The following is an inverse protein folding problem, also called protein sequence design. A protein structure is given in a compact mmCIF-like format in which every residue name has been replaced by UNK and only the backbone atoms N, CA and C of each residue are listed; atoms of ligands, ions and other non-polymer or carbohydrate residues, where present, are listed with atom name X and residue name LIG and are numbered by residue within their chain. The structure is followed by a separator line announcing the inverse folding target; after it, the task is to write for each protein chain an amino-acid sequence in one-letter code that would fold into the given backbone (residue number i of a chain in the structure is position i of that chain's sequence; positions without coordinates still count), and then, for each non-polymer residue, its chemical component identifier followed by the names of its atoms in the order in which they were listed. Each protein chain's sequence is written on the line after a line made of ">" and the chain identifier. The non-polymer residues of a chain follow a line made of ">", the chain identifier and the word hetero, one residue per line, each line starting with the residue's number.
data_IF_300256134737
#
_entry.id   IF_300256134737
#
_cell.length_a   1.000
_cell.length_b   1.000
_cell.length_c   1.000
_cell.angle_alpha   90.00
_cell.angle_beta   90.00
_cell.angle_gamma   90.00
#
_symmetry.space_group_name_H-M   'P 1'
#
loop_
_entity.id
_entity.type
_entity.pdbx_description
1 polymer ?
#
# COMPACT_ATOMS: atom_id res chain seq x y z
N UNK A 1 1.48 -6.13 24.69
CA UNK A 1 1.69 -7.72 24.58
C UNK A 1 2.48 -8.07 23.58
N UNK A 2 3.50 -8.77 23.46
CA UNK A 2 4.55 -9.62 22.09
C UNK A 2 4.30 -10.73 21.62
N UNK A 3 3.49 -11.28 20.61
CA UNK A 3 3.33 -12.26 20.30
C UNK A 3 3.28 -12.18 18.42
N UNK A 4 3.61 -13.07 17.89
CA UNK A 4 4.03 -13.00 16.66
C UNK A 4 4.66 -11.58 15.96
N UNK A 5 4.24 -11.33 14.81
CA UNK A 5 5.02 -9.72 13.92
C UNK A 5 4.39 -8.98 13.81
N UNK A 6 4.87 -7.78 14.90
CA UNK A 6 4.13 -6.46 14.68
C UNK A 6 2.62 -6.49 15.35
N UNK A 7 2.68 -7.01 16.38
CA UNK A 7 1.45 -7.22 17.16
C UNK A 7 0.74 -5.58 17.43
N UNK A 8 -0.63 -5.97 16.98
CA UNK A 8 -1.33 -4.43 17.55
C UNK A 8 -2.56 -4.85 18.59
N UNK A 9 -2.25 -4.01 20.10
CA UNK A 9 -3.53 -4.42 21.10
C UNK A 9 -4.01 -2.98 21.04
N UNK A 10 -5.50 -3.13 20.91
CA UNK A 10 -6.39 -1.80 21.30
C UNK A 10 -7.15 -2.57 22.11
N UNK A 11 -8.31 -1.76 22.49
CA UNK A 11 -9.43 -1.71 23.91
C UNK A 11 -10.06 -3.01 23.10
N UNK A 12 -10.72 -3.76 23.52
CA UNK A 12 -11.29 -4.93 22.37
C UNK A 12 -10.60 -6.04 21.73
N UNK A 13 -9.49 -5.26 20.66
CA UNK A 13 -9.38 -5.85 19.41
C UNK A 13 -6.98 -6.40 19.71
N UNK A 14 -6.97 -7.28 19.37
CA UNK A 14 -5.49 -7.69 19.16
C UNK A 14 -5.22 -8.53 17.65
N UNK A 15 -3.84 -7.78 16.90
CA UNK A 15 -4.08 -7.99 15.40
C UNK A 15 -2.00 -8.64 15.90
N UNK A 16 -2.37 -9.56 15.06
CA UNK A 16 -0.46 -9.69 14.54
C UNK A 16 -0.67 -10.65 13.11
N UNK A 17 0.70 -10.58 12.71
CA UNK A 17 0.71 -12.03 12.17
C UNK A 17 2.25 -12.97 12.23
N UNK A 18 2.11 -14.46 11.36
CA UNK A 18 3.23 -15.43 11.68
C UNK A 18 2.80 -16.36 10.87
N UNK A 19 4.16 -16.52 9.70
CA UNK A 19 4.32 -17.04 8.61
C UNK A 19 3.09 -16.43 7.89
N UNK A 20 2.39 -17.55 7.20
CA UNK A 20 1.34 -16.73 5.80
C UNK A 20 0.24 -15.99 6.75
N UNK A 21 -0.11 -16.24 8.02
CA UNK A 21 -1.16 -16.28 8.47
C UNK A 21 -1.15 -14.89 9.75
N UNK A 22 -2.65 -14.04 8.92
CA UNK A 22 -2.95 -12.69 9.99
C UNK A 22 -3.93 -13.35 10.63
N UNK A 23 -3.81 -12.94 11.73
CA UNK A 23 -4.33 -13.30 13.14
C UNK A 23 -5.11 -11.81 13.86
N UNK A 24 -6.40 -12.22 13.86
CA UNK A 24 -7.45 -10.97 14.53
C UNK A 24 -8.29 -11.60 15.95
N UNK A 25 -7.83 -11.63 17.05
CA UNK A 25 -8.88 -11.88 17.85
C UNK A 25 -9.80 -10.36 18.72
N UNK A 26 -10.91 -10.50 18.60
CA UNK A 26 -11.53 -9.50 19.19
C UNK A 26 -12.78 -9.75 20.16
N UNK A 27 -12.93 -9.01 21.19
CA UNK A 27 -14.38 -9.42 22.37
C UNK A 27 -14.97 -8.20 22.22
N UNK A 28 -16.15 -8.54 22.41
CA UNK A 28 -17.46 -7.80 22.40
C UNK A 28 -17.24 -6.92 23.88
N UNK A 29 -16.54 -7.26 25.21
CA UNK A 29 -16.65 -6.27 26.25
C UNK A 29 -15.02 -6.49 26.90
N UNK A 30 -14.57 -5.54 27.44
CA UNK A 30 -13.29 -5.18 27.88
C UNK A 30 -13.47 -5.71 29.25
N UNK A 31 -13.23 -7.15 30.00
CA UNK A 31 -13.60 -7.51 31.02
C UNK A 31 -11.70 -7.41 31.33
N UNK A 32 -11.63 -7.96 32.65
CA UNK A 32 -9.91 -8.71 32.78
C UNK A 32 -9.46 -9.93 32.59
N UNK A 33 -10.92 -10.74 32.77
CA UNK A 33 -11.44 -12.13 32.10
C UNK A 33 -10.79 -12.14 30.39
N UNK A 34 -11.43 -10.66 29.83
CA UNK A 34 -11.50 -10.81 28.48
C UNK A 34 -9.99 -10.98 27.93
N UNK A 35 -9.28 -10.15 28.69
CA UNK A 35 -7.88 -9.52 28.34
C UNK A 35 -7.27 -10.94 28.56
N UNK A 36 -7.51 -12.00 29.81
CA UNK A 36 -6.35 -12.57 29.68
C UNK A 36 -6.93 -13.83 28.64
N UNK A 37 -8.14 -14.17 28.07
CA UNK A 37 -8.61 -14.83 27.65
C UNK A 37 -7.86 -14.60 25.79
N UNK A 38 -7.58 -13.28 25.43
CA UNK A 38 -7.08 -13.09 24.56
C UNK A 38 -5.56 -13.06 24.56
N UNK A 39 -4.76 -12.78 25.66
CA UNK A 39 -3.54 -13.25 25.82
C UNK A 39 -2.96 -14.47 25.76
N UNK A 40 -4.17 -15.72 26.70
CA UNK A 40 -4.01 -17.05 26.12
C UNK A 40 -4.33 -17.47 24.78
N UNK A 41 -5.13 -17.37 24.19
CA UNK A 41 -5.56 -17.86 22.91
C UNK A 41 -4.62 -17.20 21.58
N UNK A 42 -4.05 -15.83 22.22
CA UNK A 42 -3.13 -15.65 21.18
C UNK A 42 -1.48 -16.44 21.30
N UNK A 43 -1.30 -16.27 22.51
CA UNK A 43 -0.52 -17.13 22.82
C UNK A 43 -0.22 -18.78 22.10
N UNK A 44 -1.38 -19.31 22.79
CA UNK A 44 -1.59 -20.64 21.83
C UNK A 44 -1.90 -20.61 20.18
N UNK A 45 -2.41 -20.03 19.55
CA UNK A 45 -2.35 -19.81 18.08
C UNK A 45 -0.95 -19.12 17.79
N UNK A 46 -0.41 -18.45 18.20
CA UNK A 46 0.65 -17.61 17.58
C UNK A 46 1.82 -19.63 18.06
N UNK A 47 1.66 -20.38 18.85
CA UNK A 47 3.09 -21.64 19.39
C UNK A 47 2.41 -22.25 17.99
N UNK A 48 1.29 -22.66 17.51
CA UNK A 48 0.92 -23.52 16.42
C UNK A 48 1.36 -23.17 15.46
N UNK A 49 1.76 -22.16 14.92
CA UNK A 49 2.66 -21.42 13.86
C UNK A 49 3.73 -21.64 13.68
N UNK A 50 4.45 -22.00 12.44
CA UNK A 50 5.93 -22.76 13.38
C UNK A 50 7.38 -21.36 12.83
N UNK A 51 6.80 -21.06 11.69
CA UNK A 51 7.54 -20.28 10.78
C UNK A 51 7.23 -18.70 11.15
N UNK A 52 7.61 -18.03 11.10
CA UNK A 52 7.84 -16.34 10.75
C UNK A 52 7.36 -16.50 9.26
N UNK A 53 6.91 -14.88 9.53
CA UNK A 53 6.84 -14.65 8.02
C UNK A 53 7.58 -13.32 7.35
N UNK A 54 8.42 -13.58 6.23
CA UNK A 54 8.52 -12.00 5.92
C UNK A 54 7.43 -11.23 5.42
N UNK A 55 8.20 -9.61 5.84
CA UNK A 55 7.22 -8.43 4.83
C UNK A 55 7.03 -8.27 3.65
N UNK A 56 6.00 -8.22 3.04
CA UNK A 56 6.15 -8.38 1.32
C UNK A 56 6.99 -7.57 0.88
N UNK A 57 8.03 -8.39 -0.42
CA UNK A 57 9.29 -7.81 -1.00
C UNK A 57 8.79 -6.17 -1.26
N UNK A 58 7.84 -6.46 -1.79
CA UNK A 58 7.18 -5.03 -2.61
C UNK A 58 7.55 -3.55 -1.43
N UNK A 59 7.86 -3.66 -0.40
CA UNK A 59 7.59 -2.85 0.79
C UNK A 59 9.29 -2.33 0.29
N UNK A 60 9.78 -2.93 0.52
CA UNK A 60 11.79 -2.85 0.51
C UNK A 60 11.73 -1.56 -1.08
N UNK A 61 11.02 -1.93 -2.27
CA UNK A 61 11.07 -0.86 -3.36
C UNK A 61 10.35 0.40 -3.02
N UNK A 62 9.75 1.08 -1.78
CA UNK A 62 9.72 2.40 -1.52
C UNK A 62 10.72 3.09 -1.19
N UNK A 63 10.91 4.09 -1.69
CA UNK A 63 12.27 5.49 -1.40
C UNK A 63 12.24 5.89 0.07
N UNK A 64 13.05 5.43 0.57
CA UNK A 64 13.25 5.82 1.99
C UNK A 64 12.83 7.27 2.84
N UNK A 65 13.32 7.96 1.24
CA UNK A 65 13.34 9.43 2.31
C UNK A 65 11.49 10.02 1.54
N UNK A 66 11.54 10.99 3.21
CA UNK A 66 10.28 11.05 3.22
C UNK A 66 9.26 10.26 3.36
N UNK A 67 9.58 9.13 3.51
CA UNK A 67 8.41 8.33 3.40
C UNK A 67 7.75 8.45 5.05
N UNK A 68 6.30 8.26 4.77
CA UNK A 68 5.96 8.48 6.44
C UNK A 68 5.23 6.94 6.49
N UNK A 69 6.03 6.26 7.50
CA UNK A 69 6.06 4.92 7.92
C UNK A 69 4.24 4.32 7.77
N UNK A 70 3.74 5.06 8.80
CA UNK A 70 2.47 4.94 9.38
C UNK A 70 1.10 4.80 8.67
N UNK A 71 1.59 5.55 7.06
CA UNK A 71 0.73 5.64 5.91
C UNK A 71 0.86 4.35 5.30
N UNK A 72 1.95 3.09 5.05
CA UNK A 72 2.21 2.71 4.17
C UNK A 72 0.67 1.69 4.41
N UNK A 73 -0.06 0.87 3.43
CA UNK A 73 -0.86 0.08 3.10
C UNK A 73 -0.52 -1.13 1.89
N UNK A 74 -0.65 -2.31 2.12
CA UNK A 74 -0.35 -3.07 1.39
C UNK A 74 -1.45 -4.06 1.19
N UNK A 75 -2.34 -4.45 -0.37
CA UNK A 75 -3.43 -3.88 -0.48
C UNK A 75 -3.19 -5.13 -1.56
N UNK A 76 -4.41 -5.92 -1.98
CA UNK A 76 -4.91 -6.65 -3.43
C UNK A 76 -6.15 -6.31 -3.85
N UNK A 77 -6.90 -5.40 -3.46
CA UNK A 77 -8.38 -5.03 -3.73
C UNK A 77 -8.41 -3.69 -4.45
N UNK A 78 -9.12 -2.98 -5.38
CA UNK A 78 -9.66 -2.11 -5.34
C UNK A 78 -10.15 -1.08 -4.81
N UNK A 79 -11.13 -1.92 -3.70
CA UNK A 79 -12.11 -1.39 -2.89
C UNK A 79 -11.61 -1.02 -1.68
N UNK A 80 -10.07 -1.70 -1.51
CA UNK A 80 -9.37 -1.19 0.01
C UNK A 80 -8.67 0.01 -0.65
N UNK A 81 -8.22 0.42 -2.15
CA UNK A 81 -7.58 1.41 -2.29
C UNK A 81 -8.50 2.37 -1.74
N UNK A 82 -9.02 2.63 -2.74
CA UNK A 82 -10.22 3.37 -2.45
C UNK A 82 -11.17 3.86 -1.32
N UNK A 83 -10.85 2.97 0.23
CA UNK A 83 -11.08 3.06 1.24
C UNK A 83 -10.21 4.03 1.63
N UNK A 84 -8.51 4.08 1.21
CA UNK A 84 -7.59 5.16 1.94
C UNK A 84 -7.46 5.92 0.80
N UNK A 85 -7.43 5.77 -0.40
CA UNK A 85 -7.79 6.60 -1.36
C UNK A 85 -8.25 6.50 -2.94
N UNK A 86 -9.12 7.38 -2.63
CA UNK A 86 -10.63 7.07 -3.95
C UNK A 86 -9.62 7.50 -5.34
N UNK A 87 -9.83 6.77 -6.31
CA UNK A 87 -8.81 6.47 -7.71
C UNK A 87 -10.15 6.41 -8.46
N UNK A 88 -11.09 5.90 -8.60
CA UNK A 88 -11.98 5.45 -9.22
C UNK A 88 -13.15 4.63 -9.20
N UNK A 89 -14.85 4.45 -9.41
CA UNK A 89 -15.53 3.15 -8.69
C UNK A 89 -15.33 2.20 -9.48
N UNK A 90 -14.62 2.11 -10.79
CA UNK A 90 -14.50 0.80 -11.22
C UNK A 90 -12.55 0.33 -10.66
N UNK A 91 -12.50 -0.93 -10.81
CA UNK A 91 -10.79 -1.87 -10.87
C UNK A 91 -10.51 -0.94 -11.98
N UNK A 92 -10.19 0.17 -12.47
CA UNK A 92 -9.33 0.67 -13.29
C UNK A 92 -7.96 -0.05 -13.31
N UNK A 93 -7.24 -0.29 -12.32
CA UNK A 93 -5.73 -0.62 -12.24
C UNK A 93 -6.11 -2.44 -12.31
N UNK A 94 -7.10 -3.43 -12.70
CA UNK A 94 -7.06 -4.47 -12.62
C UNK A 94 -6.09 -5.44 -11.10
N UNK A 95 -6.82 -4.35 -10.07
CA UNK A 95 -6.00 -4.88 -8.88
C UNK A 95 -7.36 -6.59 -8.25
N UNK A 96 -5.93 -7.46 -7.96
CA UNK A 96 -6.50 -8.58 -7.58
C UNK A 96 -5.72 -9.50 -7.07
N UNK A 97 -5.80 -10.54 -6.30
CA UNK A 97 -5.65 -11.44 -5.67
C UNK A 97 -3.37 -11.82 -5.64
N UNK A 98 -3.47 -11.84 -7.30
CA UNK A 98 -2.18 -11.91 -8.39
C UNK A 98 -1.74 -10.58 -8.25
N UNK A 99 -1.85 -9.30 -7.50
CA UNK A 99 -1.49 -7.93 -7.95
C UNK A 99 -0.89 -7.52 -6.34
N UNK A 100 0.81 -7.13 -6.01
CA UNK A 100 0.37 -6.49 -4.80
C UNK A 100 0.74 -5.05 -5.02
N UNK A 101 -0.19 -4.43 -4.23
CA UNK A 101 -0.01 -2.82 -4.17
C UNK A 101 -0.09 -2.67 -2.68
N UNK A 102 0.71 -1.18 -3.19
CA UNK A 102 1.11 -0.42 -2.52
C UNK A 102 1.13 0.74 -2.02
N UNK A 103 0.33 1.38 -1.33
CA UNK A 103 -0.18 2.96 -1.18
C UNK A 103 0.70 3.60 0.02
N UNK A 104 1.59 4.87 -0.24
CA UNK A 104 2.10 5.52 0.92
C UNK A 104 2.14 7.01 0.86
N UNK A 105 2.24 7.84 2.02
CA UNK A 105 2.01 8.98 1.92
C UNK A 105 3.87 9.74 1.85
N UNK A 106 3.99 10.31 1.14
CA UNK A 106 5.04 10.83 1.02
C UNK A 106 5.26 12.56 1.92
N UNK A 107 6.49 12.77 2.47
CA UNK A 107 6.44 14.37 3.06
C UNK A 107 7.93 14.76 3.00
N UNK A 108 8.46 15.98 1.97
CA UNK A 108 9.35 16.25 1.82
C UNK A 108 9.08 17.96 1.19
N UNK A 109 10.28 18.73 2.56
CA UNK A 109 10.26 20.03 2.72
C UNK A 109 8.46 20.67 2.74
N UNK A 110 7.84 20.08 3.62
CA UNK A 110 6.35 20.89 3.60
C UNK A 110 6.11 20.08 2.41
N UNK A 111 5.83 19.57 1.45
CA UNK A 111 5.43 18.82 0.36
C UNK A 111 4.69 17.55 0.52
N UNK A 112 3.59 17.29 -0.15
CA UNK A 112 3.16 16.02 0.65
C UNK A 112 2.39 15.38 -1.12
N UNK A 113 2.49 14.14 -1.31
CA UNK A 113 2.45 13.25 -2.57
C UNK A 113 1.82 11.88 -1.66
N UNK A 114 0.84 11.48 -2.56
CA UNK A 114 0.86 9.62 -2.52
C UNK A 114 1.74 9.36 -3.72
N UNK A 115 2.59 7.64 -3.04
CA UNK A 115 2.68 7.32 -4.05
C UNK A 115 2.42 5.64 -4.19
N UNK A 116 1.77 5.31 -5.36
CA UNK A 116 1.16 3.98 -5.68
C UNK A 116 2.32 3.28 -5.93
N UNK A 117 2.86 1.98 -5.90
CA UNK A 117 3.51 1.10 -6.67
C UNK A 117 2.38 -0.33 -6.63
N UNK A 118 2.59 -1.05 -7.72
CA UNK A 118 1.83 -2.19 -8.10
C UNK A 118 2.45 -2.99 -8.91
N UNK A 119 2.83 -4.14 -8.61
CA UNK A 119 3.15 -5.48 -9.36
C UNK A 119 2.42 -6.43 -9.65
N UNK A 120 2.65 -6.36 -10.94
CA UNK A 120 1.61 -7.36 -12.07
C UNK A 120 2.27 -8.69 -11.82
N UNK A 121 1.72 -9.87 -12.22
CA UNK A 121 1.96 -11.27 -12.73
C UNK A 121 3.07 -11.08 -13.62
N UNK A 122 2.98 -10.24 -14.87
CA UNK A 122 4.41 -10.12 -15.80
C UNK A 122 3.88 -8.80 -16.16
N UNK A 123 4.60 -8.29 -17.22
CA UNK A 123 4.96 -6.78 -17.87
C UNK A 123 3.56 -6.63 -18.76
N UNK A 124 2.91 -7.07 -19.28
CA UNK A 124 2.13 -7.39 -20.27
C UNK A 124 0.68 -7.06 -19.36
N UNK A 125 0.52 -7.07 -18.42
CA UNK A 125 -0.69 -6.75 -17.14
C UNK A 125 -0.26 -5.46 -16.60
N UNK A 126 0.58 -5.21 -15.99
CA UNK A 126 1.14 -3.81 -15.85
C UNK A 126 0.59 -2.97 -16.78
N UNK A 127 0.95 -3.12 -18.15
CA UNK A 127 0.97 -2.45 -19.37
C UNK A 127 -0.84 -2.24 -19.73
N UNK A 128 -1.45 -3.34 -19.66
CA UNK A 128 -3.00 -2.79 -19.71
C UNK A 128 -3.22 -2.35 -18.34
N UNK A 129 -3.05 -2.23 -17.38
CA UNK A 129 -3.46 -1.50 -16.07
C UNK A 129 -2.90 0.19 -16.31
N UNK A 130 -1.80 0.31 -16.91
CA UNK A 130 -1.21 1.62 -17.67
C UNK A 130 -2.04 2.33 -18.15
N UNK A 131 -2.50 1.56 -18.87
CA UNK A 131 -3.10 2.03 -20.11
C UNK A 131 -4.55 2.63 -19.86
N UNK A 132 -5.20 1.62 -19.31
CA UNK A 132 -6.86 2.31 -18.81
C UNK A 132 -6.31 3.14 -17.18
N UNK A 133 -5.50 3.03 -16.86
CA UNK A 133 -5.57 4.29 -15.69
C UNK A 133 -5.06 5.77 -16.57
N UNK A 134 -4.62 5.71 -18.21
CA UNK A 134 -4.52 6.88 -18.60
C UNK A 134 -5.44 6.74 -19.09
N UNK A 135 -6.38 6.41 -19.70
CA UNK A 135 -7.62 6.18 -20.06
C UNK A 135 -8.80 7.04 -18.83
N UNK A 136 -8.94 6.50 -17.77
CA UNK A 136 -9.69 6.93 -17.25
C UNK A 136 -8.97 8.16 -15.49
N UNK A 137 -8.00 7.91 -15.53
CA UNK A 137 -7.55 9.04 -14.54
C UNK A 137 -6.58 10.15 -15.09
N UNK A 138 -5.92 10.10 -15.69
CA UNK A 138 -5.21 11.03 -16.89
C UNK A 138 -5.14 11.06 -18.29
N UNK A 139 -6.99 10.77 -18.71
CA UNK A 139 -6.68 11.35 -20.09
C UNK A 139 -5.60 12.31 -20.62
N UNK A 140 -5.49 13.56 -20.40
CA UNK A 140 -4.60 14.64 -20.62
C UNK A 140 -3.13 14.11 -20.82
N UNK A 141 -2.53 13.10 -20.14
CA UNK A 141 -1.59 12.72 -20.35
C UNK A 141 -0.70 12.43 -21.58
N UNK A 142 -0.56 13.66 -21.99
CA UNK A 142 0.51 13.54 -23.69
C UNK A 142 1.76 12.83 -23.42
N UNK A 143 1.67 11.66 -22.76
CA UNK A 143 2.94 10.67 -23.34
C UNK A 143 4.22 10.59 -22.19
N UNK A 144 4.72 12.06 -21.87
CA UNK A 144 5.57 11.87 -20.57
C UNK A 144 5.54 13.08 -19.43
N UNK A 145 6.02 12.56 -18.47
CA UNK A 145 5.96 13.76 -17.48
C UNK A 145 4.90 13.95 -16.27
N UNK A 146 5.07 14.88 -15.37
CA UNK A 146 4.00 14.84 -14.58
C UNK A 146 2.52 15.95 -14.80
N UNK A 147 1.82 15.35 -15.21
CA UNK A 147 -0.07 16.68 -15.06
C UNK A 147 -0.11 17.09 -14.21
N UNK A 148 -0.27 18.32 -14.26
CA UNK A 148 -1.22 19.25 -13.68
C UNK A 148 -3.15 18.92 -13.16
N UNK A 149 -3.38 18.40 -12.47
CA UNK A 149 -4.97 17.96 -12.13
C UNK A 149 -5.92 19.43 -12.05
N UNK A 150 -6.98 18.91 -12.03
CA UNK A 150 -7.90 20.63 -12.09
C UNK A 150 -7.93 21.06 -10.95
N UNK A 151 -7.54 20.29 -9.58
CA UNK A 151 -7.11 20.61 -8.40
C UNK A 151 -6.08 20.86 -7.95
N UNK A 152 -5.22 21.57 -9.00
CA UNK A 152 -4.19 22.05 -8.85
C UNK A 152 -3.06 20.88 -8.68
N UNK A 153 -3.07 19.86 -7.89
CA UNK A 153 -1.91 19.08 -8.09
C UNK A 153 -1.47 17.91 -8.79
N UNK A 154 -0.40 17.56 -8.89
CA UNK A 154 0.73 17.40 -9.87
C UNK A 154 0.48 15.21 -9.48
N UNK A 155 0.18 15.06 -11.05
CA UNK A 155 0.49 13.47 -11.37
C UNK A 155 1.01 12.81 -11.99
N UNK A 156 2.20 11.62 -11.73
CA UNK A 156 2.70 11.12 -12.45
C UNK A 156 2.65 9.48 -12.74
N UNK A 157 3.16 8.61 -13.70
CA UNK A 157 2.76 7.46 -13.98
C UNK A 157 4.26 6.75 -14.97
N UNK A 158 4.78 5.46 -14.46
CA UNK A 158 5.68 5.26 -15.02
C UNK A 158 5.24 3.69 -14.83
N UNK A 159 6.41 3.04 -16.07
CA UNK A 159 6.31 1.44 -15.94
C UNK A 159 7.53 1.01 -16.48
N UNK A 160 8.16 -0.31 -15.11
CA UNK A 160 9.17 -0.90 -15.46
C UNK A 160 8.92 -2.28 -14.99
N UNK A 161 9.29 -2.78 -16.16
CA UNK A 161 8.89 -4.30 -16.14
C UNK A 161 7.80 -4.67 -15.52
N UNK A 162 7.03 -5.25 -14.73
CA UNK A 162 5.90 -5.89 -14.27
C UNK A 162 5.58 -4.93 -12.83
N UNK A 163 5.73 -3.92 -12.78
CA UNK A 163 5.59 -2.89 -12.00
C UNK A 163 4.98 -1.58 -12.60
N UNK A 164 4.14 -1.01 -12.08
CA UNK A 164 3.29 0.20 -12.28
C UNK A 164 3.17 1.10 -10.87
N UNK A 165 4.08 2.17 -11.34
CA UNK A 165 4.11 3.21 -10.34
C UNK A 165 3.76 4.50 -10.59
N UNK A 166 2.74 4.66 -9.79
CA UNK A 166 1.90 6.24 -9.62
C UNK A 166 2.22 7.09 -8.61
N UNK A 167 2.53 8.28 -8.77
CA UNK A 167 2.48 9.60 -7.89
C UNK A 167 1.30 10.06 -8.14
N UNK A 168 0.17 10.15 -7.03
CA UNK A 168 -0.87 10.98 -6.68
C UNK A 168 -0.86 12.41 -6.23
N UNK A 169 -1.37 13.17 -6.41
CA UNK A 169 -1.77 14.40 -5.54
C UNK A 169 -0.55 14.67 -5.12
N UNK A 170 0.76 15.02 -5.71
CA UNK A 170 1.62 15.31 -5.37
C UNK A 170 1.72 17.09 -5.32
N UNK A 171 1.97 17.97 -4.26
CA UNK A 171 1.91 19.63 -4.14
C UNK A 171 2.64 20.45 -4.93
N UNK A 172 3.62 19.56 -5.40
CA UNK A 172 4.40 20.16 -6.62
C UNK A 172 4.76 19.42 -7.78
N UNK A 173 5.36 19.71 -9.25
CA UNK A 173 6.02 19.37 -10.03
C UNK A 173 7.05 18.72 -9.55
N UNK A 174 8.05 18.88 -9.24
CA UNK A 174 9.44 18.44 -8.86
C UNK A 174 9.29 17.38 -7.93
N UNK A 175 8.18 17.56 -6.59
CA UNK A 175 8.10 16.17 -6.14
C UNK A 175 7.80 15.08 -6.89
N UNK A 176 6.84 15.45 -7.56
CA UNK A 176 6.13 14.11 -8.43
C UNK A 176 7.02 13.23 -9.28
N UNK A 177 7.87 14.10 -10.53
CA UNK A 177 8.74 13.42 -11.28
C UNK A 177 10.03 12.96 -10.59
N UNK A 178 10.32 13.45 -9.01
CA UNK A 178 11.95 12.94 -8.53
C UNK A 178 11.25 11.72 -7.61
N UNK A 179 10.14 11.56 -7.05
CA UNK A 179 9.58 10.31 -6.37
C UNK A 179 9.09 9.31 -7.73
N UNK A 180 9.17 9.20 -8.59
CA UNK A 180 8.96 8.49 -9.51
C UNK A 180 10.07 8.13 -10.15
N UNK A 181 10.88 9.20 -10.32
CA UNK A 181 12.07 8.80 -10.76
C UNK A 181 13.12 7.50 -10.24
N UNK A 182 13.11 8.21 -8.81
CA UNK A 182 13.58 7.48 -7.53
C UNK A 182 13.24 5.98 -7.87
N UNK A 183 11.75 5.69 -7.22
CA UNK A 183 11.11 4.54 -7.91
C UNK A 183 11.73 3.64 -8.59
N UNK A 184 11.41 3.78 -9.84
CA UNK A 184 11.93 3.47 -11.38
C UNK A 184 13.54 3.06 -11.04
N UNK A 185 14.14 3.46 -10.38
CA UNK A 185 15.38 3.28 -10.37
C UNK A 185 15.93 2.39 -9.34
N UNK A 186 14.85 1.76 -8.65
CA UNK A 186 15.59 0.79 -7.23
C UNK A 186 14.31 -0.61 -7.96
N UNK A 187 13.28 -0.47 -9.11
CA UNK A 187 12.81 -1.51 -9.76
C UNK A 187 13.66 -1.99 -10.45
#
# INVERSE_FOLDING_TARGET
>A
MEVGQGALYRPGWLSFWKGRFFVSIYTEEETEAAKEAISDLSRAVASLIKDEGPKPEILRKLPPEGLQDRSVRYLHQHTLLNYHFYLADENILNLGQQTDAVLAVYQRSGKRAHLLLVSYPNEEKAAEAHKSLLRHYLPEAKSTGAVLLEDGKWSATGLKNKFLAVVLEADTRPLSENLLRQLLKTL
#
